data_IF_169118230361
#
_entry.id   IF_169118230361
#
_cell.length_a   1.000
_cell.length_b   1.000
_cell.length_c   1.000
_cell.angle_alpha   90.00
_cell.angle_beta   90.00
_cell.angle_gamma   90.00
#
_symmetry.space_group_name_H-M   'P 1'
#
loop_
_entity.id
_entity.type
_entity.pdbx_description
1 polymer ?
#
# COMPACT_ATOMS: atom_id res chain seq x y z
N UNK A 1 -24.41 -95.13 20.80
CA UNK A 1 -23.33 -94.43 20.57
C UNK A 1 -22.30 -94.87 20.10
N UNK A 2 -21.53 -94.58 19.23
CA UNK A 2 -20.24 -94.95 18.57
C UNK A 2 -19.77 -93.54 17.86
N UNK A 3 -19.07 -92.40 18.61
CA UNK A 3 -18.50 -91.35 18.13
C UNK A 3 -17.52 -91.47 16.63
N UNK A 4 -17.83 -91.10 15.94
CA UNK A 4 -16.41 -90.52 14.83
C UNK A 4 -15.77 -90.23 14.88
N UNK A 5 -15.08 -89.52 16.16
CA UNK A 5 -14.07 -88.64 16.05
C UNK A 5 -12.48 -88.69 15.91
N UNK A 6 -12.62 -90.13 15.23
CA UNK A 6 -11.63 -90.43 14.60
C UNK A 6 -10.84 -89.91 13.55
N UNK A 7 -11.74 -89.73 12.57
CA UNK A 7 -11.30 -89.43 11.04
C UNK A 7 -10.70 -87.55 11.06
N UNK A 8 -11.48 -87.03 11.52
CA UNK A 8 -11.16 -85.43 11.20
C UNK A 8 -9.64 -85.03 11.60
N UNK A 9 -9.32 -85.51 12.75
CA UNK A 9 -7.58 -85.26 13.51
C UNK A 9 -6.78 -85.92 12.64
N UNK A 10 -7.47 -87.26 11.43
CA UNK A 10 -6.18 -87.66 10.65
C UNK A 10 -6.27 -87.37 8.87
N UNK A 11 -7.27 -86.13 8.94
CA UNK A 11 -7.25 -85.84 7.03
C UNK A 11 -6.27 -84.74 6.83
N UNK A 12 -5.30 -85.30 5.77
CA UNK A 12 -3.90 -84.85 5.53
C UNK A 12 -4.33 -83.56 3.95
N UNK A 13 -5.20 -84.16 3.48
CA UNK A 13 -5.84 -82.99 2.46
C UNK A 13 -6.49 -81.80 2.92
N UNK A 14 -5.56 -80.64 3.54
CA UNK A 14 -5.33 -79.53 4.12
C UNK A 14 -6.09 -79.00 2.78
N UNK A 15 -7.64 -78.80 2.42
CA UNK A 15 -8.11 -77.92 1.75
C UNK A 15 -7.31 -76.57 1.23
N UNK A 16 -6.76 -75.87 0.61
CA UNK A 16 -6.29 -74.76 0.29
C UNK A 16 -7.02 -73.60 0.90
N UNK A 17 -8.63 -73.94 -0.14
CA UNK A 17 -9.36 -72.92 -0.24
C UNK A 17 -9.55 -72.46 1.38
N UNK A 18 -10.21 -73.13 2.26
CA UNK A 18 -10.65 -72.22 3.72
C UNK A 18 -9.15 -71.73 4.30
N UNK A 19 -7.90 -72.25 4.08
CA UNK A 19 -6.61 -70.93 4.52
C UNK A 19 -6.45 -69.96 3.70
N UNK A 20 -6.85 -70.28 2.34
CA UNK A 20 -6.46 -69.07 1.47
C UNK A 20 -7.78 -67.82 1.74
N UNK A 21 -9.38 -68.80 2.11
CA UNK A 21 -10.33 -67.68 2.08
C UNK A 21 -10.08 -66.85 3.70
N UNK A 22 -9.43 -67.47 4.66
CA UNK A 22 -8.76 -67.00 5.99
C UNK A 22 -8.41 -65.66 5.95
N UNK A 23 -6.64 -66.09 4.72
CA UNK A 23 -6.22 -65.05 4.40
C UNK A 23 -6.10 -64.46 3.77
N UNK A 24 -7.72 -64.09 3.43
CA UNK A 24 -7.89 -63.11 2.24
C UNK A 24 -8.20 -61.69 2.83
N UNK A 25 -9.46 -62.24 3.78
CA UNK A 25 -9.91 -61.18 4.55
C UNK A 25 -8.98 -60.40 5.13
N UNK A 26 -7.91 -60.37 5.91
CA UNK A 26 -6.82 -59.90 6.39
C UNK A 26 -5.96 -58.96 5.52
N UNK A 27 -5.86 -59.38 4.11
CA UNK A 27 -5.26 -58.80 3.29
C UNK A 27 -6.03 -58.04 2.30
N UNK A 28 -7.12 -58.04 2.38
CA UNK A 28 -8.57 -57.12 1.73
C UNK A 28 -8.56 -56.06 2.92
N UNK A 29 -8.89 -55.77 4.10
CA UNK A 29 -8.86 -54.90 5.08
C UNK A 29 -7.51 -54.02 5.12
N UNK A 30 -6.54 -54.67 4.98
CA UNK A 30 -5.10 -53.45 4.92
C UNK A 30 -4.96 -53.44 3.86
N UNK A 31 -5.39 -53.18 2.48
CA UNK A 31 -5.83 -52.47 1.60
C UNK A 31 -6.76 -51.24 1.59
N UNK A 32 -8.08 -51.99 2.03
CA UNK A 32 -9.25 -51.40 2.10
C UNK A 32 -8.97 -49.96 3.52
N UNK A 33 -7.77 -50.46 4.30
CA UNK A 33 -7.50 -49.51 5.36
C UNK A 33 -6.78 -48.52 4.92
N UNK A 34 -5.50 -48.67 3.93
CA UNK A 34 -4.71 -48.04 3.10
C UNK A 34 -5.59 -47.09 2.38
N UNK A 35 -7.14 -47.20 1.54
CA UNK A 35 -7.22 -46.84 0.54
C UNK A 35 -8.12 -45.66 1.77
N UNK A 36 -9.04 -46.10 2.60
CA UNK A 36 -9.24 -45.17 3.67
C UNK A 36 -8.35 -43.97 4.27
N UNK A 37 -7.28 -44.59 4.84
CA UNK A 37 -6.05 -43.77 5.47
C UNK A 37 -5.67 -42.46 4.17
N UNK A 38 -5.47 -43.07 2.84
CA UNK A 38 -5.47 -42.04 1.89
C UNK A 38 -6.37 -41.02 1.73
N UNK A 39 -7.27 -41.16 1.46
CA UNK A 39 -8.28 -40.71 1.66
C UNK A 39 -8.46 -39.63 2.65
N UNK A 40 -8.29 -39.88 4.02
CA UNK A 40 -8.31 -38.75 4.99
C UNK A 40 -6.88 -38.22 4.98
N UNK A 41 -5.99 -38.51 4.80
CA UNK A 41 -4.67 -37.43 4.06
C UNK A 41 -4.95 -36.30 2.88
N UNK A 42 -5.32 -36.87 1.99
CA UNK A 42 -6.05 -36.04 0.84
C UNK A 42 -7.11 -35.31 1.30
N UNK A 43 -8.23 -35.43 1.97
CA UNK A 43 -9.44 -34.67 2.38
C UNK A 43 -8.33 -33.49 3.59
N UNK A 44 -7.75 -34.29 4.50
CA UNK A 44 -7.16 -33.27 5.14
C UNK A 44 -6.17 -31.88 4.49
N UNK A 45 -5.64 -32.73 3.98
CA UNK A 45 -4.73 -31.40 2.53
C UNK A 45 -5.72 -30.19 2.04
N UNK A 46 -6.99 -31.05 1.41
CA UNK A 46 -7.68 -30.07 1.10
C UNK A 46 -8.60 -29.13 1.89
N UNK A 47 -8.82 -29.52 2.84
CA UNK A 47 -9.32 -28.57 3.97
C UNK A 47 -8.85 -27.91 4.59
N UNK A 48 -7.10 -28.20 5.00
CA UNK A 48 -6.20 -26.99 5.25
C UNK A 48 -5.89 -25.68 4.30
N UNK A 49 -6.16 -26.59 2.68
CA UNK A 49 -5.88 -24.83 1.96
C UNK A 49 -7.28 -24.17 1.83
N UNK A 50 -8.64 -24.75 2.36
CA UNK A 50 -10.06 -24.17 2.70
C UNK A 50 -9.64 -23.31 3.67
N UNK A 51 -9.22 -23.97 4.79
CA UNK A 51 -8.98 -23.13 5.67
C UNK A 51 -7.90 -21.91 6.05
N UNK A 52 -6.57 -22.05 5.32
CA UNK A 52 -6.27 -20.78 4.88
C UNK A 52 -6.63 -20.02 4.51
N UNK A 53 -7.19 -20.05 3.25
CA UNK A 53 -8.03 -18.94 2.46
C UNK A 53 -9.19 -18.68 3.19
N UNK A 54 -10.00 -19.44 3.98
CA UNK A 54 -10.74 -19.18 5.07
C UNK A 54 -10.61 -17.87 5.95
N UNK A 55 -9.06 -18.08 6.65
CA UNK A 55 -8.30 -16.70 7.93
C UNK A 55 -7.86 -16.07 6.99
N UNK A 56 -7.49 -15.65 5.76
CA UNK A 56 -7.31 -14.69 5.14
C UNK A 56 -8.10 -13.73 4.97
N UNK A 57 -9.69 -14.12 4.52
CA UNK A 57 -10.88 -13.78 4.10
C UNK A 57 -11.32 -13.06 5.05
N UNK A 58 -11.03 -13.25 6.60
CA UNK A 58 -11.76 -13.04 7.91
C UNK A 58 -11.08 -11.80 8.21
N UNK A 59 -9.76 -11.29 7.79
CA UNK A 59 -9.22 -10.22 8.03
C UNK A 59 -9.37 -9.24 7.09
N UNK A 60 -10.16 -9.15 5.79
CA UNK A 60 -10.69 -8.55 5.17
C UNK A 60 -11.96 -7.44 5.76
N UNK A 61 -12.72 -7.86 6.63
CA UNK A 61 -13.64 -7.53 7.43
C UNK A 61 -13.02 -6.30 8.32
N UNK A 62 -14.12 -4.88 8.53
CA UNK A 62 -13.61 -3.72 9.10
C UNK A 62 -13.58 -4.41 10.64
N UNK A 63 -12.72 -3.87 11.59
CA UNK A 63 -12.27 -3.81 12.88
C UNK A 63 -13.66 -3.95 14.26
N UNK A 64 -15.20 -3.36 13.24
CA UNK A 64 -15.88 -3.51 14.30
C UNK A 64 -16.59 -4.64 14.11
N UNK A 65 -16.46 -5.24 12.62
CA UNK A 65 -17.22 -6.46 12.74
C UNK A 65 -17.35 -7.45 13.83
N UNK A 66 -18.20 -8.13 14.45
CA UNK A 66 -18.36 -8.89 15.43
C UNK A 66 -17.64 -10.05 15.06
N UNK A 67 -17.31 -10.77 15.89
CA UNK A 67 -16.92 -12.25 16.09
C UNK A 67 -18.42 -13.46 15.58
N UNK A 68 -19.07 -12.90 15.59
CA UNK A 68 -20.45 -13.80 14.42
C UNK A 68 -20.26 -13.11 13.22
N UNK A 69 -19.79 -11.90 12.51
CA UNK A 69 -19.49 -12.01 11.37
C UNK A 69 -18.32 -12.64 10.82
N UNK A 70 -17.89 -12.61 11.46
CA UNK A 70 -15.91 -13.10 11.44
C UNK A 70 -16.38 -14.80 11.11
N UNK A 71 -16.92 -15.30 11.95
CA UNK A 71 -17.41 -16.77 12.08
C UNK A 71 -17.92 -17.00 10.32
N UNK A 72 -19.34 -16.46 9.98
CA UNK A 72 -19.81 -16.34 9.32
C UNK A 72 -18.59 -16.14 7.76
N UNK A 73 -18.34 -15.13 7.57
CA UNK A 73 -17.49 -14.69 7.03
C UNK A 73 -16.36 -15.94 6.31
N UNK A 74 -15.79 -16.58 7.16
CA UNK A 74 -15.19 -18.06 7.86
C UNK A 74 -15.57 -18.74 7.20
N UNK A 75 -16.68 -19.57 7.50
CA UNK A 75 -17.50 -20.34 7.25
C UNK A 75 -18.17 -20.70 5.47
N UNK A 76 -18.57 -19.02 5.16
CA UNK A 76 -18.47 -18.83 3.84
C UNK A 76 -17.49 -18.91 2.56
N UNK A 77 -16.22 -18.31 3.36
CA UNK A 77 -14.91 -19.14 2.66
C UNK A 77 -14.15 -20.39 2.14
N UNK A 78 -14.24 -21.12 3.81
CA UNK A 78 -14.09 -22.28 3.77
C UNK A 78 -14.78 -23.67 3.35
N UNK A 79 -16.13 -22.99 2.94
CA UNK A 79 -17.05 -24.02 1.98
C UNK A 79 -17.13 -23.36 0.60
N UNK A 80 -16.69 -22.21 0.59
CA UNK A 80 -16.52 -21.86 -1.10
C UNK A 80 -15.35 -22.41 -1.60
N UNK A 81 -14.20 -22.71 -0.71
CA UNK A 81 -12.74 -23.40 -1.20
C UNK A 81 -12.72 -24.75 -1.03
N UNK A 82 -13.72 -25.32 -1.11
CA UNK A 82 -14.20 -27.23 -0.56
C UNK A 82 -14.28 -27.69 0.82
N UNK A 83 -13.91 -26.94 1.50
CA UNK A 83 -13.73 -27.08 3.01
C UNK A 83 -14.86 -27.86 3.66
N UNK A 84 -14.92 -28.95 4.24
CA UNK A 84 -15.94 -29.98 4.86
C UNK A 84 -15.94 -30.02 6.23
N UNK A 85 -16.93 -30.07 7.05
CA UNK A 85 -17.26 -30.02 8.08
C UNK A 85 -18.01 -28.06 8.99
N UNK A 86 -16.97 -28.84 10.73
CA UNK A 86 -17.80 -27.69 11.21
C UNK A 86 -16.46 -26.72 11.37
N UNK A 87 -16.05 -25.16 11.29
CA UNK A 87 -14.85 -24.75 11.49
C UNK A 87 -15.66 -23.75 12.52
N UNK A 88 -14.39 -23.11 13.37
CA UNK A 88 -14.22 -22.46 14.45
C UNK A 88 -13.55 -21.21 13.92
N UNK A 89 -14.03 -19.99 14.87
CA UNK A 89 -13.06 -18.69 14.97
C UNK A 89 -12.89 -19.05 16.81
N UNK A 90 -11.37 -19.31 16.93
CA UNK A 90 -10.53 -19.62 18.35
C UNK A 90 -10.15 -18.48 18.88
N UNK A 91 -9.58 -17.67 17.98
CA UNK A 91 -9.66 -16.21 18.37
C UNK A 91 -9.15 -15.06 17.11
N UNK A 92 -9.60 -13.51 17.56
CA UNK A 92 -9.11 -12.51 16.63
C UNK A 92 -8.79 -11.61 17.62
N UNK A 93 -7.62 -11.13 17.12
CA UNK A 93 -7.63 -9.72 17.77
C UNK A 93 -6.52 -9.00 16.82
N UNK A 94 -7.01 -7.46 16.83
CA UNK A 94 -6.25 -6.47 16.36
C UNK A 94 -5.47 -5.55 17.45
N UNK A 95 -4.22 -5.87 17.43
CA UNK A 95 -3.37 -4.89 18.30
C UNK A 95 -3.12 -3.27 18.34
N UNK A 96 -2.38 -2.65 19.37
CA UNK A 96 -2.87 -1.10 19.02
C UNK A 96 -1.98 -0.16 18.05
N UNK A 97 -1.34 -1.25 16.94
CA UNK A 97 -0.31 -1.14 16.44
C UNK A 97 -0.92 -1.31 14.75
N UNK A 98 -2.60 -1.53 15.22
CA UNK A 98 -2.79 -2.29 13.78
C UNK A 98 -3.03 -3.36 13.03
N UNK A 99 -1.80 -4.69 13.99
CA UNK A 99 -1.61 -5.85 13.63
C UNK A 99 -2.73 -7.01 14.12
N UNK A 100 -3.32 -6.98 13.32
CA UNK A 100 -4.59 -8.58 13.05
C UNK A 100 -3.52 -9.85 13.33
N UNK A 101 -4.34 -10.97 14.19
CA UNK A 101 -4.04 -12.40 14.41
C UNK A 101 -5.16 -12.54 14.55
N UNK A 102 -5.44 -13.92 14.13
CA UNK A 102 -6.76 -14.81 13.88
C UNK A 102 -6.10 -15.96 14.12
N UNK A 103 -6.37 -17.16 14.91
CA UNK A 103 -6.48 -18.92 15.24
C UNK A 103 -7.66 -19.15 14.51
N UNK A 104 -7.70 -20.41 13.89
CA UNK A 104 -8.98 -20.86 13.41
C UNK A 104 -8.81 -22.41 13.42
N UNK A 105 -10.25 -23.13 13.69
CA UNK A 105 -9.76 -24.60 13.57
C UNK A 105 -11.25 -25.16 13.05
N UNK A 106 -10.96 -26.26 12.07
CA UNK A 106 -12.30 -27.33 11.62
C UNK A 106 -11.80 -28.65 11.88
N UNK A 107 -13.41 -29.09 11.95
CA UNK A 107 -13.22 -30.76 11.86
C UNK A 107 -14.18 -31.18 11.33
N UNK A 108 -13.57 -32.28 10.49
CA UNK A 108 -14.83 -33.35 9.60
C UNK A 108 -14.43 -34.71 10.43
N UNK A 109 -15.78 -35.40 10.50
CA UNK A 109 -16.10 -36.64 10.75
C UNK A 109 -15.94 -37.50 9.09
N UNK A 110 -14.24 -37.67 8.58
CA UNK A 110 -15.00 -38.51 7.90
C UNK A 110 -15.26 -39.56 7.46
N UNK A 111 -16.31 -40.41 7.17
CA UNK A 111 -16.62 -41.45 6.58
C UNK A 111 -15.81 -42.61 5.83
N UNK A 112 -15.33 -43.79 6.50
CA UNK A 112 -14.66 -44.72 6.16
C UNK A 112 -15.22 -45.22 5.67
N UNK A 113 -14.78 -46.14 4.20
CA UNK A 113 -15.51 -47.59 3.08
C UNK A 113 -15.34 -48.36 4.12
N UNK A 114 -14.19 -48.84 4.03
CA UNK A 114 -13.05 -50.24 5.06
C UNK A 114 -13.03 -50.41 6.01
N UNK A 115 -12.85 -49.43 7.30
CA UNK A 115 -12.32 -49.39 8.71
C UNK A 115 -13.65 -50.01 9.17
N UNK A 116 -15.29 -49.79 8.31
CA UNK A 116 -16.03 -50.49 8.79
C UNK A 116 -15.86 -51.52 9.37
N UNK A 117 -15.36 -52.28 8.50
CA UNK A 117 -15.22 -53.94 8.66
C UNK A 117 -14.52 -54.29 10.66
N UNK A 118 -13.92 -53.20 10.74
CA UNK A 118 -13.18 -52.95 11.86
C UNK A 118 -13.69 -52.15 13.24
N UNK A 119 -15.06 -51.85 12.90
CA UNK A 119 -16.13 -50.90 13.65
C UNK A 119 -15.66 -49.71 13.47
N UNK A 120 -14.68 -49.51 12.80
CA UNK A 120 -14.75 -47.30 12.87
C UNK A 120 -15.18 -47.07 11.57
N UNK A 121 -15.97 -46.08 11.93
CA UNK A 121 -17.27 -45.62 10.78
C UNK A 121 -16.82 -44.45 10.17
N UNK A 122 -15.81 -43.84 11.34
CA UNK A 122 -15.50 -42.46 10.97
C UNK A 122 -13.80 -42.02 11.25
N UNK A 123 -13.06 -41.15 10.59
CA UNK A 123 -12.00 -40.51 11.34
C UNK A 123 -12.19 -39.19 11.40
N UNK A 124 -11.52 -39.18 11.93
CA UNK A 124 -11.72 -37.19 12.66
C UNK A 124 -10.69 -36.37 12.01
N UNK A 125 -10.78 -35.90 11.29
CA UNK A 125 -10.07 -34.76 10.82
C UNK A 125 -9.93 -33.45 11.59
N UNK A 126 -8.87 -32.92 11.53
CA UNK A 126 -8.76 -31.51 12.54
C UNK A 126 -7.71 -30.78 11.81
N UNK A 127 -8.16 -29.56 11.63
CA UNK A 127 -7.46 -28.69 10.89
C UNK A 127 -6.85 -27.30 11.50
N UNK A 128 -6.19 -26.43 11.79
CA UNK A 128 -5.64 -25.36 12.25
C UNK A 128 -5.05 -24.85 11.22
N UNK A 129 -5.29 -23.30 10.86
CA UNK A 129 -4.39 -22.25 10.82
C UNK A 129 -4.48 -20.95 11.47
N UNK A 130 -3.63 -19.82 11.25
CA UNK A 130 -3.11 -18.78 11.86
C UNK A 130 -2.75 -17.79 10.76
N UNK A 131 -3.29 -16.62 10.73
CA UNK A 131 -2.88 -15.40 10.15
C UNK A 131 -2.18 -14.40 11.04
N UNK A 132 -1.20 -14.03 10.50
CA UNK A 132 -0.93 -12.38 11.11
C UNK A 132 -0.64 -11.43 10.01
N UNK A 133 -1.62 -10.63 10.10
CA UNK A 133 -1.54 -9.29 9.35
C UNK A 133 -0.99 -7.91 9.32
N UNK A 134 0.02 -7.35 9.17
CA UNK A 134 0.92 -5.79 9.04
C UNK A 134 -0.19 -5.26 9.04
N UNK A 135 -0.19 -4.37 9.93
CA UNK A 135 -0.47 -2.63 9.56
C UNK A 135 -0.02 -2.33 7.96
N UNK A 136 -0.72 -1.62 7.54
CA UNK A 136 -0.83 -1.10 6.41
C UNK A 136 -1.39 0.83 6.17
N UNK A 137 -0.80 1.29 5.75
CA UNK A 137 -0.85 2.92 5.37
C UNK A 137 -2.39 2.74 5.39
N UNK A 138 -3.51 3.59 6.34
CA UNK A 138 -4.77 4.13 6.16
C UNK A 138 -4.75 5.31 6.07
N UNK A 139 -4.11 6.17 6.67
CA UNK A 139 -4.01 7.76 5.72
C UNK A 139 -2.74 8.40 5.43
N UNK A 140 -2.50 9.12 4.92
CA UNK A 140 -1.09 9.85 4.19
C UNK A 140 -1.77 11.12 4.62
N UNK A 141 -0.96 11.88 5.02
CA UNK A 141 -1.21 13.65 5.49
C UNK A 141 -0.12 14.32 4.96
N UNK A 142 0.21 14.64 3.63
CA UNK A 142 0.25 15.79 2.67
C UNK A 142 0.64 17.13 3.09
N UNK A 143 1.82 17.59 3.30
CA UNK A 143 2.49 18.67 3.75
C UNK A 143 3.20 19.82 2.67
N UNK A 144 2.90 20.46 2.13
CA UNK A 144 3.47 21.52 1.02
C UNK A 144 4.70 21.83 1.64
N UNK A 145 5.99 21.88 1.40
CA UNK A 145 6.98 22.48 1.93
C UNK A 145 7.32 24.05 1.10
N UNK A 146 7.80 23.86 -0.23
CA UNK A 146 7.92 25.24 -1.48
C UNK A 146 7.63 23.98 -2.79
N UNK A 147 7.03 25.50 -3.51
CA UNK A 147 7.10 25.14 -4.88
C UNK A 147 7.78 26.43 -5.51
N UNK A 148 8.02 25.72 -6.63
CA UNK A 148 8.59 27.00 -7.49
C UNK A 148 8.39 26.20 -9.23
N UNK A 149 9.02 27.56 -9.99
CA UNK A 149 9.06 26.99 -11.56
C UNK A 149 8.78 28.65 -12.35
N UNK A 150 8.61 27.41 -13.55
CA UNK A 150 7.94 28.84 -14.85
C UNK A 150 6.71 28.56 -15.11
N UNK A 151 5.99 27.45 -14.39
CA UNK A 151 4.57 26.97 -15.11
C UNK A 151 3.88 26.56 -14.06
N UNK A 152 2.65 26.99 -13.98
CA UNK A 152 1.44 26.39 -13.93
C UNK A 152 1.40 24.68 -13.31
N UNK A 153 1.48 24.48 -12.42
CA UNK A 153 1.36 22.61 -12.03
C UNK A 153 0.12 22.32 -11.01
N UNK A 154 -0.01 20.97 -11.36
CA UNK A 154 -1.40 20.22 -10.47
C UNK A 154 -0.27 19.10 -9.93
N UNK A 155 0.38 18.70 -8.82
CA UNK A 155 0.14 17.75 -8.19
C UNK A 155 -1.34 16.94 -7.86
N UNK A 156 -1.94 15.59 -8.49
CA UNK A 156 -2.98 15.33 -7.89
C UNK A 156 -2.71 13.53 -7.31
N UNK A 157 -3.27 13.46 -6.19
CA UNK A 157 -3.26 11.74 -5.54
C UNK A 157 -4.20 11.09 -5.80
N UNK A 158 -3.91 9.85 -6.77
CA UNK A 158 -5.33 9.16 -7.28
C UNK A 158 -5.55 7.81 -6.48
N UNK A 159 -6.34 7.52 -5.72
CA UNK A 159 -6.58 6.11 -5.36
C UNK A 159 -7.27 5.13 -6.25
N UNK A 160 -7.47 4.46 -6.47
CA UNK A 160 -8.25 3.11 -6.71
C UNK A 160 -8.82 2.32 -5.61
N UNK A 161 -9.81 2.39 -5.48
CA UNK A 161 -10.81 1.48 -4.33
C UNK A 161 -10.78 -0.09 -4.54
N UNK A 162 -10.79 -0.88 -3.51
CA UNK A 162 -11.22 -2.20 -3.02
C UNK A 162 -12.21 -2.57 -4.49
N UNK A 163 -11.68 -3.51 -5.41
CA UNK A 163 -12.82 -4.37 -6.04
C UNK A 163 -13.12 -2.92 -7.30
N UNK A 164 -12.30 -1.80 -7.10
CA UNK A 164 -12.31 -1.20 -8.12
C UNK A 164 -11.38 -1.09 -9.37
N UNK A 165 -11.94 -0.76 -10.50
CA UNK A 165 -11.05 -0.19 -11.78
C UNK A 165 -10.65 1.00 -12.33
N UNK A 166 -11.28 1.46 -12.26
CA UNK A 166 -11.04 2.90 -12.60
C UNK A 166 -10.47 4.28 -10.76
N UNK A 167 -9.32 4.68 -11.47
CA UNK A 167 -8.65 5.75 -10.18
C UNK A 167 -9.94 6.90 -9.91
N UNK A 168 -9.75 7.39 -8.56
CA UNK A 168 -10.39 8.26 -8.74
C UNK A 168 -9.54 9.46 -7.67
N UNK A 169 -9.37 10.71 -7.87
CA UNK A 169 -9.16 11.93 -7.07
C UNK A 169 -9.09 12.23 -5.67
N UNK A 170 -7.65 11.98 -5.19
CA UNK A 170 -8.29 11.60 -3.28
C UNK A 170 -7.61 13.54 -3.08
N UNK A 171 -6.69 13.56 -3.69
CA UNK A 171 -6.41 15.50 -3.14
C UNK A 171 -5.60 16.00 -4.77
N UNK A 172 -5.61 17.12 -4.52
CA UNK A 172 -4.94 18.02 -5.50
C UNK A 172 -4.23 19.16 -4.83
N UNK A 173 -2.88 19.35 -5.16
CA UNK A 173 -2.32 20.05 -5.01
C UNK A 173 -1.70 21.36 -6.05
N UNK A 174 -2.48 22.67 -6.36
CA UNK A 174 -2.37 22.82 -7.44
C UNK A 174 -1.52 24.67 -6.92
N UNK A 175 -0.61 24.79 -8.11
CA UNK A 175 0.42 25.89 -7.93
C UNK A 175 0.57 26.55 -9.14
N UNK A 176 -0.18 27.83 -8.65
CA UNK A 176 -0.37 29.14 -9.97
C UNK A 176 1.35 30.01 -9.71
N UNK A 177 1.80 29.68 -10.83
CA UNK A 177 3.22 30.65 -11.31
C UNK A 177 2.76 31.88 -11.04
N UNK A 178 3.91 32.92 -10.22
CA UNK A 178 3.90 34.47 -10.06
C UNK A 178 5.61 35.04 -10.32
N UNK A 179 5.65 35.80 -10.92
CA UNK A 179 6.69 36.08 -11.75
C UNK A 179 6.78 37.21 -10.73
N UNK A 180 8.51 37.79 -10.38
CA UNK A 180 8.85 38.90 -9.90
C UNK A 180 9.97 39.61 -10.38
N UNK A 181 9.59 40.83 -10.77
CA UNK A 181 10.70 41.74 -11.14
C UNK A 181 11.18 42.93 -10.60
N UNK A 182 12.16 43.56 -9.91
CA UNK A 182 13.01 44.14 -9.29
C UNK A 182 13.30 45.46 -9.72
N UNK A 183 13.22 46.52 -10.00
CA UNK A 183 13.49 47.88 -10.43
C UNK A 183 14.28 48.37 -9.66
N UNK A 184 15.61 48.87 -9.92
CA UNK A 184 16.85 49.62 -9.71
C UNK A 184 17.37 50.56 -10.26
N UNK A 185 17.56 51.64 -9.69
CA UNK A 185 18.48 52.66 -10.21
C UNK A 185 19.74 52.69 -10.01
N UNK A 186 20.58 53.09 -11.26
CA UNK A 186 22.09 52.91 -11.25
C UNK A 186 22.07 54.71 -11.42
N UNK A 187 23.17 54.96 -11.34
CA UNK A 187 23.80 56.72 -11.53
C UNK A 187 23.03 57.49 -10.51
N UNK A 188 23.24 58.67 -10.71
CA UNK A 188 22.89 59.50 -9.99
C UNK A 188 22.62 60.86 -10.67
N UNK A 189 21.57 61.83 -10.38
CA UNK A 189 21.31 63.02 -11.06
C UNK A 189 20.55 62.50 -12.68
N UNK A 190 20.64 63.12 -13.45
CA UNK A 190 20.32 63.37 -14.86
C UNK A 190 21.21 62.39 -15.42
N UNK A 191 21.83 61.31 -15.16
CA UNK A 191 22.37 60.53 -15.68
C UNK A 191 21.71 58.70 -14.69
N UNK A 192 20.85 59.19 -14.04
CA UNK A 192 20.09 57.82 -13.48
C UNK A 192 19.64 57.08 -14.64
N UNK A 193 19.70 55.85 -14.33
CA UNK A 193 19.02 54.76 -15.35
C UNK A 193 18.37 53.97 -14.63
N UNK A 194 17.33 53.75 -15.15
CA UNK A 194 15.89 52.34 -13.92
C UNK A 194 16.26 51.15 -14.85
N UNK A 195 16.80 50.11 -14.40
CA UNK A 195 17.17 48.57 -14.88
C UNK A 195 15.75 47.74 -14.08
N UNK A 196 15.45 46.85 -14.87
CA UNK A 196 14.34 45.78 -14.46
C UNK A 196 15.21 44.50 -14.07
N UNK A 197 15.18 43.75 -13.16
CA UNK A 197 15.79 42.34 -12.95
C UNK A 197 14.96 40.90 -12.52
N UNK A 198 14.78 39.97 -13.50
CA UNK A 198 13.52 39.39 -12.86
C UNK A 198 14.57 38.23 -12.14
N UNK A 199 13.35 37.74 -11.14
CA UNK A 199 14.06 36.74 -10.36
C UNK A 199 13.91 35.25 -11.35
N UNK A 200 14.82 34.24 -11.81
CA UNK A 200 14.74 33.18 -12.43
C UNK A 200 13.43 32.46 -12.27
N UNK A 201 13.31 32.39 -11.30
CA UNK A 201 12.22 31.02 -10.67
C UNK A 201 10.73 32.09 -10.24
N UNK A 202 9.57 31.41 -10.46
CA UNK A 202 8.49 32.40 -10.03
C UNK A 202 8.52 31.46 -9.13
N UNK A 203 7.17 31.90 -7.77
CA UNK A 203 7.26 32.06 -6.46
C UNK A 203 5.99 32.81 -6.68
N UNK A 204 4.68 31.68 -6.31
CA UNK A 204 3.01 31.77 -6.06
C UNK A 204 2.44 31.04 -5.08
N UNK A 205 1.17 30.37 -5.57
CA UNK A 205 0.63 30.62 -4.52
C UNK A 205 0.21 28.88 -4.49
N UNK A 206 0.25 27.62 -4.12
CA UNK A 206 0.31 26.22 -4.22
C UNK A 206 -1.25 26.39 -3.45
N UNK A 207 -2.00 25.56 -3.62
CA UNK A 207 -3.02 25.64 -2.75
C UNK A 207 -3.47 23.65 -3.03
N UNK A 208 -3.94 23.37 -1.66
CA UNK A 208 -3.89 21.93 -1.45
C UNK A 208 -5.27 21.42 -0.88
N UNK A 209 -5.79 20.71 -1.94
CA UNK A 209 -7.78 20.34 -1.38
C UNK A 209 -7.61 18.97 -1.35
N UNK A 210 -8.43 18.59 -0.19
CA UNK A 210 -9.41 17.18 -0.38
C UNK A 210 -10.01 17.07 -1.48
N UNK A 211 -10.19 16.01 -2.15
CA UNK A 211 -11.28 16.11 -3.31
C UNK A 211 -12.39 14.14 -2.92
N UNK A 212 -13.58 14.70 -3.03
CA UNK A 212 -14.52 13.40 -2.68
C UNK A 212 -15.46 13.87 -3.58
N UNK A 213 -15.43 13.13 -4.91
CA UNK A 213 -16.27 13.01 -6.31
C UNK A 213 -16.53 14.39 -7.03
N UNK A 214 -17.09 15.48 -7.07
CA UNK A 214 -17.00 16.84 -7.64
C UNK A 214 -16.60 17.96 -6.61
N UNK A 215 -16.68 17.54 -5.17
CA UNK A 215 -16.75 18.15 -4.43
C UNK A 215 -14.84 18.52 -3.97
N UNK A 216 -14.23 19.44 -3.70
CA UNK A 216 -13.12 19.66 -3.58
C UNK A 216 -12.94 21.04 -1.85
N UNK A 217 -12.35 20.82 -1.22
CA UNK A 217 -12.28 21.35 0.05
C UNK A 217 -10.61 21.74 -0.03
N UNK A 218 -10.11 23.03 0.34
CA UNK A 218 -9.15 23.53 0.73
C UNK A 218 -8.92 23.38 2.32
N UNK A 219 -7.82 22.58 1.75
CA UNK A 219 -6.80 21.91 3.50
C UNK A 219 -5.72 22.94 4.17
N UNK A 220 -5.07 23.35 2.89
CA UNK A 220 -3.88 24.28 3.34
C UNK A 220 -3.72 25.17 1.78
N UNK A 221 -3.19 26.34 2.51
CA UNK A 221 -2.24 27.39 0.93
C UNK A 221 -1.49 27.65 1.55
N UNK A 222 -0.15 27.86 0.72
CA UNK A 222 0.98 28.11 0.43
C UNK A 222 1.02 29.34 -0.25
N UNK A 223 1.46 30.51 0.15
CA UNK A 223 1.79 32.03 -0.51
C UNK A 223 2.99 32.13 -0.48
N UNK A 224 3.89 32.35 -1.51
CA UNK A 224 5.10 33.17 -1.31
C UNK A 224 5.36 34.45 -1.95
N UNK A 225 6.40 35.04 -1.59
CA UNK A 225 6.52 36.63 -1.25
C UNK A 225 7.72 36.84 -1.37
N UNK A 226 8.44 37.36 -2.61
CA UNK A 226 9.57 37.62 -2.95
C UNK A 226 10.02 39.09 -3.10
N UNK A 227 11.03 39.48 -2.65
CA UNK A 227 11.53 41.11 -2.32
C UNK A 227 13.37 40.65 -2.73
N UNK A 228 13.51 41.96 -4.43
CA UNK A 228 14.52 41.88 -4.28
C UNK A 228 15.52 43.26 -4.12
N UNK A 229 17.01 42.94 -4.37
CA UNK A 229 17.88 44.12 -3.73
C UNK A 229 19.22 44.30 -4.31
N UNK A 230 19.58 45.40 -4.34
CA UNK A 230 21.00 45.31 -5.31
C UNK A 230 22.22 45.18 -4.25
N UNK A 231 21.75 45.00 -2.85
CA UNK A 231 22.64 44.01 -1.69
C UNK A 231 22.05 43.18 -1.23
N UNK A 232 23.46 42.24 -0.83
CA UNK A 232 22.83 41.17 -0.58
C UNK A 232 21.96 40.81 1.06
N UNK A 233 21.17 40.11 1.11
CA UNK A 233 20.51 40.40 2.19
C UNK A 233 21.16 39.56 3.52
N UNK A 234 21.01 40.00 4.66
CA UNK A 234 21.81 40.01 5.85
C UNK A 234 21.08 39.24 6.85
N UNK A 235 21.48 38.17 6.90
CA UNK A 235 20.43 37.30 8.09
C UNK A 235 19.10 36.82 7.75
N UNK A 236 18.88 36.24 6.08
CA UNK A 236 17.18 35.95 5.96
C UNK A 236 16.96 34.75 6.77
N UNK A 237 15.52 35.31 6.73
CA UNK A 237 14.88 33.88 8.00
C UNK A 237 15.70 32.49 7.30
N UNK A 238 15.63 31.42 8.22
CA UNK A 238 16.15 30.21 8.22
C UNK A 238 15.74 28.90 6.58
N UNK A 239 14.71 29.43 6.31
CA UNK A 239 13.48 28.94 5.51
C UNK A 239 13.04 29.84 4.07
N UNK A 240 13.95 31.13 3.91
CA UNK A 240 14.15 31.48 2.92
C UNK A 240 14.86 31.60 1.92
N UNK A 241 14.51 31.59 0.26
CA UNK A 241 14.99 31.04 -0.41
C UNK A 241 15.82 32.72 -1.14
N UNK A 242 17.42 32.71 -1.04
CA UNK A 242 18.02 33.49 -1.54
C UNK A 242 18.75 32.99 -2.88
N UNK A 243 18.70 34.00 -4.08
CA UNK A 243 19.12 33.66 -5.06
C UNK A 243 19.40 35.12 -5.85
N UNK A 244 20.22 35.21 -6.73
CA UNK A 244 21.35 36.34 -7.33
C UNK A 244 21.11 36.31 -8.31
N UNK A 245 21.16 37.59 -8.87
CA UNK A 245 20.96 37.89 -10.90
C UNK A 245 22.04 38.86 -11.00
N UNK A 246 23.10 38.52 -11.91
CA UNK A 246 24.18 39.48 -12.82
C UNK A 246 23.22 40.03 -13.47
N UNK A 247 22.91 41.29 -13.80
CA UNK A 247 22.20 42.38 -14.79
C UNK A 247 23.46 42.88 -15.41
N UNK A 248 24.05 42.38 -16.87
CA UNK A 248 25.28 42.63 -17.72
C UNK A 248 24.76 44.33 -17.89
N UNK A 249 23.33 44.60 -18.34
CA UNK A 249 23.59 46.09 -18.71
C UNK A 249 23.61 46.80 -17.91
N UNK A 250 23.29 46.66 -16.55
CA UNK A 250 23.76 47.41 -15.50
C UNK A 250 24.76 47.64 -14.65
N UNK A 251 25.50 46.46 -15.02
CA UNK A 251 26.67 45.56 -14.32
C UNK A 251 26.71 45.62 -12.38
N UNK A 252 25.17 45.37 -12.79
CA UNK A 252 24.52 45.20 -10.76
C UNK A 252 24.45 43.55 -10.58
N UNK A 253 24.43 42.79 -9.39
CA UNK A 253 23.97 42.15 -8.84
C UNK A 253 22.73 42.53 -8.33
N UNK A 254 21.23 41.64 -8.17
CA UNK A 254 20.75 41.77 -7.94
C UNK A 254 20.28 40.24 -7.20
N UNK A 255 19.86 40.58 -5.82
CA UNK A 255 19.47 39.54 -4.77
C UNK A 255 18.70 39.28 -4.82
N UNK A 256 18.20 38.69 -4.33
CA UNK A 256 16.52 38.10 -4.26
C UNK A 256 16.16 37.06 -3.22
N UNK A 257 15.31 37.39 -2.31
CA UNK A 257 14.92 36.85 -0.85
C UNK A 257 13.10 36.66 -1.40
N UNK A 258 13.06 35.33 -1.37
CA UNK A 258 11.73 34.78 -0.98
C UNK A 258 11.36 34.03 0.23
N UNK A 259 10.12 34.18 0.94
CA UNK A 259 9.41 33.52 2.25
C UNK A 259 8.10 33.06 1.68
N UNK A 260 7.91 31.94 2.28
CA UNK A 260 6.35 31.37 2.16
C UNK A 260 5.89 31.40 3.12
N UNK A 261 4.57 31.65 3.62
CA UNK A 261 3.47 31.35 4.35
C UNK A 261 2.45 30.04 4.13
N UNK A 262 2.53 29.30 5.05
CA UNK A 262 1.58 28.36 4.99
C UNK A 262 0.12 28.63 5.97
N UNK A 263 -0.91 28.52 5.19
CA UNK A 263 -2.45 28.39 6.34
C UNK A 263 -2.53 26.92 5.58
N UNK A 264 -3.57 26.22 7.37
CA UNK A 264 -4.39 25.20 6.97
C UNK A 264 -5.78 25.29 7.69
N UNK A 265 -6.22 24.83 7.01
CA UNK A 265 -7.73 24.45 7.53
C UNK A 265 -8.29 23.42 7.80
N UNK A 266 -8.71 23.43 9.03
CA UNK A 266 -8.50 23.82 10.62
C UNK A 266 -7.24 24.42 10.48
N UNK A 267 -7.51 25.36 11.13
CA UNK A 267 -6.06 26.17 11.31
C UNK A 267 -5.15 25.37 12.59
N UNK A 268 -3.91 25.35 12.55
CA UNK A 268 -2.74 24.91 12.97
C UNK A 268 -2.87 22.78 12.54
N UNK A 269 -3.81 22.94 12.01
CA UNK A 269 -3.68 21.41 10.86
C UNK A 269 -2.29 20.75 10.63
N UNK A 270 -2.38 19.73 10.29
CA UNK A 270 -1.18 18.80 10.18
C UNK A 270 -0.83 18.43 8.63
N UNK A 271 -1.79 19.09 8.01
CA UNK A 271 -1.65 19.14 6.25
C UNK A 271 -2.92 18.62 5.97
N UNK A 272 -3.10 18.10 4.53
CA UNK A 272 -3.95 17.69 3.79
C UNK A 272 -4.03 15.87 4.38
N UNK A 273 -4.72 15.61 5.08
CA UNK A 273 -4.87 13.99 5.84
C UNK A 273 -6.09 13.42 4.65
N UNK A 274 -5.69 12.24 3.97
CA UNK A 274 -5.72 11.76 3.12
C UNK A 274 -6.32 10.29 4.04
N UNK A 275 -7.67 9.67 4.05
CA UNK A 275 -7.53 8.77 3.87
C UNK A 275 -7.88 7.62 3.35
N UNK A 276 -6.76 6.66 3.21
CA UNK A 276 -6.77 5.46 1.91
C UNK A 276 -6.82 4.46 2.27
N UNK A 277 -7.65 3.95 3.45
CA UNK A 277 -7.97 2.90 4.23
C UNK A 277 -8.57 1.99 3.34
N UNK A 278 -9.45 2.73 2.45
CA UNK A 278 -10.08 1.57 1.51
C UNK A 278 -9.81 1.75 0.30
N UNK A 279 -7.99 2.13 0.12
CA UNK A 279 -7.53 2.07 -1.41
C UNK A 279 -6.32 1.10 -1.51
N UNK A 280 -6.78 -0.01 -3.14
CA UNK A 280 -6.17 -1.18 -3.48
C UNK A 280 -4.93 -0.63 -3.79
N UNK A 281 -4.62 0.39 -4.60
CA UNK A 281 -3.66 1.78 -5.34
C UNK A 281 -3.57 3.01 -5.29
N UNK A 282 -2.46 2.95 -4.69
CA UNK A 282 -2.21 4.77 -4.79
C UNK A 282 -0.78 5.15 -5.83
N UNK A 283 -1.45 6.49 -6.56
CA UNK A 283 -0.16 6.97 -7.31
C UNK A 283 -0.18 8.39 -7.43
N UNK A 284 0.68 9.45 -7.75
CA UNK A 284 0.95 10.54 -7.60
C UNK A 284 0.97 11.06 -9.76
N UNK A 285 0.10 12.00 -9.58
CA UNK A 285 0.53 12.57 -11.00
C UNK A 285 0.81 14.27 -11.10
N UNK A 286 1.81 14.82 -11.97
CA UNK A 286 2.00 16.10 -11.69
C UNK A 286 1.52 16.51 -13.61
N UNK A 287 0.58 17.69 -13.68
CA UNK A 287 0.28 17.83 -14.43
C UNK A 287 1.06 18.98 -14.26
N UNK A 288 1.97 19.79 -15.55
CA UNK A 288 2.11 20.98 -16.13
C UNK A 288 1.32 21.76 -16.73
N UNK A 289 0.67 22.33 -16.76
CA UNK A 289 -0.83 23.32 -17.58
C UNK A 289 -0.40 24.44 -17.68
N UNK A 290 0.73 25.33 -17.80
CA UNK A 290 1.09 26.22 -18.58
C UNK A 290 2.59 25.34 -19.63
N UNK A 291 2.92 26.96 -20.27
CA UNK A 291 4.08 26.59 -20.95
C UNK A 291 4.27 25.07 -21.51
N UNK A 292 5.17 24.37 -20.94
CA UNK A 292 5.85 23.05 -21.95
C UNK A 292 4.90 22.28 -21.06
N UNK A 293 3.31 22.24 -21.86
CA UNK A 293 3.03 21.07 -20.68
C UNK A 293 3.19 19.44 -20.94
N UNK A 294 3.27 18.90 -20.11
CA UNK A 294 3.73 17.70 -19.99
C UNK A 294 2.72 16.92 -18.58
N UNK A 295 2.88 15.30 -18.64
CA UNK A 295 2.35 14.56 -17.56
C UNK A 295 3.46 13.73 -16.85
N UNK A 296 3.71 13.79 -15.45
CA UNK A 296 4.60 12.79 -14.71
C UNK A 296 3.40 11.49 -14.13
N UNK A 297 3.88 10.75 -13.72
CA UNK A 297 3.18 9.60 -12.76
C UNK A 297 4.03 8.73 -12.10
N UNK A 298 3.93 8.63 -11.07
CA UNK A 298 4.90 8.03 -9.93
C UNK A 298 4.65 6.08 -10.92
N UNK A 299 3.56 5.85 -10.81
CA UNK A 299 3.30 4.28 -11.29
C UNK A 299 3.58 4.46 -12.73
N UNK A 300 4.27 5.21 -13.31
CA UNK A 300 5.00 5.04 -14.95
C UNK A 300 6.38 4.70 -15.10
N UNK A 301 6.78 3.72 -15.21
CA UNK A 301 8.40 3.71 -15.17
C UNK A 301 8.87 4.32 -16.49
N UNK A 302 8.25 5.29 -17.57
CA UNK A 302 8.96 6.44 -18.05
C UNK A 302 9.08 7.86 -17.49
N UNK A 303 8.46 8.02 -16.84
CA UNK A 303 8.48 9.30 -16.34
C UNK A 303 8.61 9.74 -14.63
N UNK A 304 8.51 8.27 -14.00
CA UNK A 304 8.59 8.24 -12.26
C UNK A 304 9.89 9.05 -12.32
N UNK A 305 10.82 8.76 -12.97
CA UNK A 305 12.32 9.41 -12.48
C UNK A 305 12.79 10.89 -12.60
N UNK A 306 11.19 11.34 -12.06
CA UNK A 306 10.98 13.25 -12.11
C UNK A 306 10.88 12.98 -10.63
N UNK A 307 10.27 12.24 -9.68
CA UNK A 307 10.27 12.20 -8.36
C UNK A 307 11.45 11.84 -7.69
N UNK A 308 11.78 12.54 -6.65
CA UNK A 308 12.51 12.81 -5.78
C UNK A 308 12.42 11.77 -4.33
N UNK A 309 13.12 10.93 -3.46
CA UNK A 309 12.96 10.52 -2.16
C UNK A 309 13.34 10.42 -0.97
N UNK A 310 13.22 10.61 0.09
CA UNK A 310 14.40 10.84 1.32
C UNK A 310 13.59 10.31 2.35
N UNK A 311 14.17 10.02 3.50
CA UNK A 311 13.68 10.19 4.89
C UNK A 311 13.96 11.30 5.83
N UNK A 312 14.95 12.09 4.99
CA UNK A 312 15.13 13.14 5.81
C UNK A 312 14.86 13.95 4.35
N UNK A 313 15.18 15.72 5.17
CA UNK A 313 14.55 17.13 3.88
C UNK A 313 15.77 17.29 2.82
N UNK A 314 16.69 16.51 3.40
CA UNK A 314 18.14 16.86 2.17
C UNK A 314 19.14 15.33 2.56
N UNK A 315 20.17 14.96 2.09
CA UNK A 315 19.66 14.95 0.29
C UNK A 315 18.42 14.04 0.16
N UNK A 316 17.50 14.24 -1.25
CA UNK A 316 16.69 13.59 -1.75
C UNK A 316 17.08 13.04 -3.13
N UNK A 317 16.97 11.24 -3.21
CA UNK A 317 17.86 10.75 -4.19
C UNK A 317 16.60 10.86 -5.05
N UNK A 318 17.17 10.63 -6.65
CA UNK A 318 16.37 10.15 -7.76
C UNK A 318 15.83 9.15 -8.00
N UNK A 319 14.33 8.95 -8.14
CA UNK A 319 13.96 7.40 -8.66
C UNK A 319 14.54 7.09 -9.78
N UNK A 320 15.22 5.93 -9.69
CA UNK A 320 15.48 5.45 -11.13
C UNK A 320 14.97 5.15 -12.28
N UNK A 321 15.11 5.78 -13.58
CA UNK A 321 14.64 5.55 -14.73
C UNK A 321 13.85 3.63 -15.13
N UNK A 322 13.19 3.41 -15.19
CA UNK A 322 12.71 2.64 -15.05
C UNK A 322 11.20 1.74 -13.97
N UNK A 323 11.79 2.43 -13.30
CA UNK A 323 10.89 2.12 -12.06
C UNK A 323 10.03 2.63 -11.93
N UNK A 324 8.89 1.76 -10.91
CA UNK A 324 7.64 2.54 -10.17
C UNK A 324 7.68 3.11 -8.92
N UNK A 325 6.96 3.92 -8.78
CA UNK A 325 6.73 4.71 -7.12
C UNK A 325 5.55 4.17 -6.43
N UNK A 326 4.98 2.78 -5.63
CA UNK A 326 4.35 2.89 -5.29
C UNK A 326 4.04 3.54 -3.68
N UNK A 327 3.16 5.05 -3.81
CA UNK A 327 2.61 5.39 -2.15
C UNK A 327 2.80 4.77 -1.22
N UNK A 328 2.12 3.54 -1.58
CA UNK A 328 2.54 2.60 0.58
C UNK A 328 3.26 2.20 0.44
N UNK A 329 4.35 2.34 -0.35
CA UNK A 329 5.82 1.67 -0.02
C UNK A 329 6.85 2.48 0.40
N UNK A 330 6.60 3.90 -0.12
CA UNK A 330 7.62 4.97 0.19
C UNK A 330 6.99 6.04 1.40
N UNK A 331 5.85 5.54 1.59
CA UNK A 331 5.30 6.67 3.20
C UNK A 331 5.49 5.61 4.13
N UNK A 332 6.94 5.52 5.15
CA UNK A 332 6.48 5.04 6.32
C UNK A 332 5.81 5.10 7.50
N UNK A 333 5.21 4.16 8.15
CA UNK A 333 4.54 4.40 9.00
C UNK A 333 5.00 4.99 10.65
N UNK A 334 4.44 5.71 10.73
CA UNK A 334 4.57 6.69 11.77
C UNK A 334 6.23 7.15 11.85
N UNK A 335 6.17 7.96 10.00
CA UNK A 335 7.60 8.47 10.03
C UNK A 335 7.25 9.26 8.80
N UNK A 336 8.22 10.18 8.44
CA UNK A 336 8.15 11.16 7.29
C UNK A 336 8.86 11.03 6.35
N UNK A 337 8.49 10.89 5.15
CA UNK A 337 8.57 10.75 3.96
C UNK A 337 8.81 12.17 3.06
N UNK A 338 9.85 12.66 2.73
CA UNK A 338 10.29 13.57 2.01
C UNK A 338 10.62 13.49 0.78
N UNK A 339 9.37 14.40 -0.37
CA UNK A 339 9.30 14.23 -1.69
C UNK A 339 9.80 15.41 -2.45
N UNK A 340 9.94 15.15 -3.48
CA UNK A 340 9.88 16.38 -4.50
C UNK A 340 9.52 15.88 -5.97
N UNK A 341 9.23 16.99 -6.62
CA UNK A 341 9.23 16.78 -8.13
C UNK A 341 9.87 17.56 -9.39
N UNK A 342 10.25 17.56 -10.14
CA UNK A 342 10.79 18.04 -11.20
C UNK A 342 9.62 18.12 -12.32
N UNK A 343 9.28 19.40 -12.71
CA UNK A 343 8.83 19.48 -13.93
C UNK A 343 9.04 18.70 -15.10
N UNK A 344 9.57 18.52 -15.39
CA UNK A 344 10.70 18.36 -16.71
C UNK A 344 11.19 19.95 -17.73
N UNK A 345 11.97 20.69 -16.27
CA UNK A 345 12.65 21.93 -17.18
C UNK A 345 14.09 21.09 -17.04
N UNK A 346 14.18 20.34 -16.79
CA UNK A 346 15.77 19.99 -16.54
C UNK A 346 16.00 18.47 -17.39
N UNK A 347 17.16 17.93 -17.88
CA UNK A 347 17.41 16.74 -18.49
C UNK A 347 17.48 15.84 -17.15
N UNK A 348 17.26 14.87 -17.47
CA UNK A 348 17.49 14.31 -15.94
C UNK A 348 18.71 12.89 -16.34
N UNK A 349 19.54 12.56 -15.55
CA UNK A 349 19.67 12.31 -13.87
C UNK A 349 19.73 13.99 -13.69
N UNK A 350 18.95 14.57 -12.61
CA UNK A 350 19.09 15.55 -12.01
C UNK A 350 19.43 16.12 -10.38
N UNK A 351 20.15 16.70 -10.11
CA UNK A 351 20.10 17.30 -8.61
C UNK A 351 19.06 17.54 -8.45
N UNK A 352 18.49 17.29 -7.32
CA UNK A 352 16.92 17.23 -5.96
C UNK A 352 16.94 18.96 -5.96
N UNK A 353 18.10 19.41 -6.20
CA UNK A 353 18.12 21.13 -5.56
C UNK A 353 17.64 21.51 -6.71
N UNK A 354 17.34 21.01 -8.20
CA UNK A 354 16.77 21.94 -9.43
C UNK A 354 15.22 21.28 -9.15
N UNK A 355 14.65 20.98 -7.92
CA UNK A 355 13.33 20.19 -8.64
C UNK A 355 12.40 21.53 -7.91
N UNK A 356 10.91 21.42 -7.88
CA UNK A 356 10.44 22.34 -8.27
C UNK A 356 9.40 22.48 -7.06
N UNK A 357 8.65 21.06 -6.84
CA UNK A 357 7.23 20.84 -5.91
C UNK A 357 8.27 19.63 -4.72
N UNK A 358 8.41 20.53 -3.54
CA UNK A 358 8.71 20.29 -2.50
C UNK A 358 7.39 19.72 -1.27
N UNK A 359 7.74 18.34 -0.78
CA UNK A 359 6.51 18.15 -0.14
C UNK A 359 7.17 17.09 1.30
N UNK A 360 6.26 16.75 1.88
CA UNK A 360 6.50 15.85 2.62
C UNK A 360 5.18 15.02 2.95
N UNK A 361 5.16 13.76 2.96
CA UNK A 361 3.82 12.67 3.85
C UNK A 361 4.22 12.03 5.02
N UNK A 362 3.43 12.39 6.10
CA UNK A 362 3.17 11.69 7.43
C UNK A 362 2.43 10.36 7.19
N UNK A 363 2.61 9.07 7.52
CA UNK A 363 1.95 8.07 7.31
C UNK A 363 1.57 7.84 8.48
N UNK A 364 0.02 7.32 8.79
CA UNK A 364 -0.74 6.65 9.95
C UNK A 364 -0.56 5.14 9.35
N UNK A 365 -0.17 4.21 10.39
CA UNK A 365 -1.30 3.06 9.79
C UNK A 365 -1.62 2.31 10.53
N UNK A 366 -2.62 1.83 10.15
CA UNK A 366 -3.64 0.50 11.25
C UNK A 366 -3.73 -0.54 10.34
N UNK A 367 -4.78 -1.25 10.85
CA UNK A 367 -5.26 -2.48 10.30
C UNK A 367 -5.79 -1.95 9.06
N UNK A 368 -5.99 -2.53 8.39
CA UNK A 368 -6.32 -2.69 6.70
C UNK A 368 -7.31 -3.78 6.10
N UNK A 369 -8.22 -3.68 5.31
CA UNK A 369 -8.89 -4.41 5.10
C UNK A 369 -8.54 -4.52 3.45
N UNK A 370 -7.22 -4.60 3.20
CA UNK A 370 -6.69 -4.93 2.05
C UNK A 370 -6.88 -6.21 1.74
N UNK A 371 -7.03 -7.10 0.65
CA UNK A 371 -6.91 -8.45 0.22
C UNK A 371 -5.51 -8.71 0.17
N UNK A 372 -4.56 -10.03 1.09
CA UNK A 372 -3.73 -10.48 0.81
C UNK A 372 -3.45 -10.73 -0.22
N UNK A 373 -2.47 -9.93 -0.81
CA UNK A 373 -2.01 -10.87 -2.34
C UNK A 373 -1.69 -12.44 -2.29
N UNK A 374 -1.24 -12.85 -1.12
CA UNK A 374 -0.69 -13.89 -1.30
C UNK A 374 -1.67 -15.23 -1.58
N UNK A 375 -1.79 -15.09 -2.50
CA UNK A 375 -2.73 -16.16 -3.11
C UNK A 375 -1.74 -17.29 -2.83
N UNK A 376 -1.88 -18.48 -1.80
CA UNK A 376 -1.47 -20.02 -1.76
C UNK A 376 -1.95 -20.39 -3.29
N UNK A 377 -0.90 -20.41 -4.42
CA UNK A 377 -1.12 -21.36 -5.26
C UNK A 377 -1.33 -22.68 -4.60
N UNK A 378 -1.84 -23.55 -5.33
CA UNK A 378 -1.98 -24.93 -5.20
C UNK A 378 -1.04 -25.72 -5.47
#
# INVERSE_FOLDING_TARGET
MCFPGKGFLRARDGSLAPVFAMALLPMVAVVGFSMDYTSAVSTRASMQNALDAAVLAVTTLPPTATDTDRLQKLRDSFVANGGQGTVNLDSFQVDTFGTARANVSASYAMPTNFMQIARVPTVSIGVTAAVRKTPSLVQATFKVDKVSGYWNKTVTLYGTKFGATSPQKLMTASYVFSSYGFTYTVGSGNKAKSYTTNEAKGYGTTTISLVNGSTSTVVQTQTCTTAGSTTNFVNPPTDAVVTSQYDSNSKQTVYFKTTCATTTVPANGTGAAVDVSQMNSLYLQMDVTTGNTATFKSNDPTTSNHLYLGLSPTPLTEVASGQTVDIFTVVPCSQTSYQAWEDGGNSLPAAYTNADFFYNVTGKCDFNQRPSETMLTQ
#
